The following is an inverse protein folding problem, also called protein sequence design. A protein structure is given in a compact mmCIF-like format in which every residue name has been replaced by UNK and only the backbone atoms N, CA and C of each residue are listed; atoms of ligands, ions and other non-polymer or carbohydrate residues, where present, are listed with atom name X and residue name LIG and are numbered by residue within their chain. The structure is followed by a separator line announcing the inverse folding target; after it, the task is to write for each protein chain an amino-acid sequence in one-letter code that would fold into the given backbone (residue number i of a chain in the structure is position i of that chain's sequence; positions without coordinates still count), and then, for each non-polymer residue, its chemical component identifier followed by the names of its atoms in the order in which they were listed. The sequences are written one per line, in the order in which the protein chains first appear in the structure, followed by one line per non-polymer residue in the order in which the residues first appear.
data_IF_132929113305
#
_entry.id   IF_132929113305
#
_cell.length_a   1.000
_cell.length_b   1.000
_cell.length_c   1.000
_cell.angle_alpha   90.00
_cell.angle_beta   90.00
_cell.angle_gamma   90.00
#
_symmetry.space_group_name_H-M   'P 1'
#
loop_
_entity.id
_entity.type
_entity.pdbx_description
1 polymer ?
#
# COMPACT_ATOMS: atom_id res chain seq x y z
N UNK A 1 19.17 -13.72 14.95
CA UNK A 1 18.12 -12.87 15.10
C UNK A 1 17.81 -12.26 13.23
N UNK A 2 16.51 -11.65 12.40
CA UNK A 2 16.64 -11.00 11.62
C UNK A 2 16.98 -9.45 12.81
N UNK A 3 17.81 -8.60 12.51
CA UNK A 3 18.20 -7.11 12.82
C UNK A 3 18.06 -6.46 11.53
N UNK A 4 16.79 -5.14 12.16
CA UNK A 4 16.80 -4.33 11.19
C UNK A 4 15.81 -4.19 9.98
N UNK A 5 14.86 -5.33 9.98
CA UNK A 5 14.03 -5.37 9.63
C UNK A 5 12.44 -5.13 9.57
N UNK A 6 12.26 -4.17 8.74
CA UNK A 6 11.01 -3.18 9.64
C UNK A 6 9.59 -3.84 8.68
N UNK A 7 9.65 -4.59 7.63
CA UNK A 7 8.82 -4.99 6.72
C UNK A 7 8.19 -6.38 7.52
N UNK A 8 6.79 -7.12 7.04
CA UNK A 8 6.54 -8.05 6.86
C UNK A 8 6.49 -9.23 5.86
N UNK A 9 6.86 -9.95 5.63
CA UNK A 9 6.96 -11.19 4.80
C UNK A 9 5.22 -11.55 4.57
N UNK A 10 4.60 -11.63 5.18
CA UNK A 10 3.32 -12.10 5.08
C UNK A 10 3.08 -13.05 4.38
N UNK A 11 4.35 -14.26 4.61
CA UNK A 11 4.37 -15.90 3.87
C UNK A 11 4.23 -15.85 2.41
N UNK A 12 4.64 -14.60 1.17
CA UNK A 12 4.59 -14.19 -0.12
C UNK A 12 5.51 -13.85 -0.33
N UNK A 13 6.03 -14.42 -1.91
CA UNK A 13 6.92 -13.67 -2.23
C UNK A 13 6.73 -12.07 -2.47
N UNK A 14 7.89 -11.12 -2.55
CA UNK A 14 7.97 -9.63 -3.24
C UNK A 14 6.96 -9.20 -4.15
N UNK A 15 7.17 -9.82 -5.01
CA UNK A 15 6.15 -9.60 -6.06
C UNK A 15 4.56 -9.56 -5.80
N UNK A 16 4.62 -10.90 -5.24
CA UNK A 16 3.04 -10.99 -4.62
C UNK A 16 2.33 -10.15 -3.20
N UNK A 17 3.22 -10.02 -2.68
CA UNK A 17 3.12 -9.13 -1.48
C UNK A 17 3.16 -7.60 -2.02
N UNK A 18 3.38 -7.15 -3.18
CA UNK A 18 3.55 -5.88 -3.61
C UNK A 18 1.73 -5.63 -3.91
N UNK A 19 1.89 -6.63 -5.11
CA UNK A 19 0.15 -6.66 -5.77
C UNK A 19 -0.47 -6.79 -4.59
N UNK A 20 -0.47 -7.33 -3.76
CA UNK A 20 -1.51 -7.23 -2.77
C UNK A 20 -1.96 -6.51 -2.08
N UNK A 21 -1.09 -5.29 -1.46
CA UNK A 21 -0.92 -4.31 -0.82
C UNK A 21 -1.88 -3.61 -2.31
N UNK A 22 -1.22 -3.40 -3.20
CA UNK A 22 -1.72 -2.23 -4.27
C UNK A 22 -3.11 -2.56 -4.45
N UNK A 23 -3.69 -3.99 -4.44
CA UNK A 23 -4.82 -4.18 -4.71
C UNK A 23 -5.77 -4.21 -3.51
N UNK A 24 -5.27 -3.98 -1.78
CA UNK A 24 -6.05 -3.42 -1.02
C UNK A 24 -6.02 -2.38 -0.79
N UNK A 25 -4.80 -1.53 -0.91
CA UNK A 25 -4.96 -0.24 -1.66
C UNK A 25 -6.19 0.53 -2.16
N UNK A 26 -5.68 0.25 -3.66
CA UNK A 26 -7.30 0.13 -3.90
C UNK A 26 -8.43 0.00 -3.33
N UNK A 27 -8.68 -1.01 -3.30
CA UNK A 27 -10.32 -1.60 -2.64
C UNK A 27 -10.48 -0.73 -1.42
N UNK A 28 -9.31 -0.14 -0.23
CA UNK A 28 -9.61 0.55 0.70
C UNK A 28 -10.04 2.00 0.49
N UNK A 29 -9.37 2.66 -1.03
CA UNK A 29 -9.85 4.14 -1.11
C UNK A 29 -11.24 4.00 -1.49
N UNK A 30 -11.53 2.78 -2.46
CA UNK A 30 -12.84 2.56 -3.47
C UNK A 30 -14.32 2.68 -2.21
N UNK A 31 -14.01 1.83 -1.16
CA UNK A 31 -14.83 1.31 -0.24
C UNK A 31 -14.69 1.91 1.41
N UNK A 32 -13.87 2.81 1.10
CA UNK A 32 -13.44 3.75 2.42
C UNK A 32 -13.26 3.04 3.84
N UNK A 33 -13.33 1.67 3.80
CA UNK A 33 -13.29 0.40 4.54
C UNK A 33 -13.06 -0.53 4.69
N UNK A 34 -12.23 -1.49 4.72
CA UNK A 34 -12.08 -3.08 4.35
C UNK A 34 -11.75 -4.13 6.04
N UNK A 35 -12.59 -5.36 5.72
CA UNK A 35 -12.25 -6.27 6.73
C UNK A 35 -10.92 -6.96 6.38
N UNK A 36 -9.91 -6.78 6.53
CA UNK A 36 -8.94 -7.66 6.91
C UNK A 36 -7.87 -8.51 8.08
N UNK A 37 -7.01 -8.88 7.78
CA UNK A 37 -6.06 -9.69 9.42
C UNK A 37 -5.34 -8.25 9.46
N UNK A 38 -5.30 -8.33 10.88
CA UNK A 38 -4.37 -7.52 11.48
C UNK A 38 -2.72 -7.40 11.34
N UNK A 39 -1.80 -8.69 10.54
CA UNK A 39 -0.87 -8.06 10.03
C UNK A 39 -0.95 -7.72 8.74
N UNK A 40 -1.83 -7.90 7.73
CA UNK A 40 -2.13 -6.85 6.88
C UNK A 40 -2.67 -5.48 6.42
N UNK A 41 -3.23 -4.97 7.73
CA UNK A 41 -3.96 -4.12 7.98
C UNK A 41 -2.58 -3.38 8.29
N UNK A 42 -1.70 -3.66 9.67
CA UNK A 42 -0.43 -2.64 9.93
C UNK A 42 0.44 -2.81 8.54
N UNK A 43 0.62 -3.68 7.94
CA UNK A 43 2.21 -3.33 6.23
C UNK A 43 0.65 -2.30 5.16
N UNK A 44 -0.68 -2.37 5.61
CA UNK A 44 -1.16 -1.64 4.44
C UNK A 44 -0.66 -0.16 4.63
N UNK A 45 -1.03 -0.03 6.10
CA UNK A 45 -0.91 2.15 6.01
C UNK A 45 -0.02 2.66 6.06
N UNK A 46 1.38 2.07 6.26
CA UNK A 46 2.61 2.90 5.52
C UNK A 46 2.52 2.96 3.87
N UNK A 47 1.58 2.26 3.38
CA UNK A 47 1.63 1.61 1.88
C UNK A 47 0.64 3.15 1.34
N UNK A 48 -0.28 3.46 2.03
CA UNK A 48 -1.86 4.34 2.05
C UNK A 48 -1.26 5.11 2.42
N UNK A 49 -0.68 5.79 3.66
CA UNK A 49 -0.45 7.15 3.86
C UNK A 49 0.22 8.02 2.67
N UNK A 50 1.52 6.71 1.79
CA UNK A 50 2.09 7.86 0.85
C UNK A 50 1.07 7.96 -0.18
N UNK A 51 0.68 7.20 -0.24
CA UNK A 51 -0.75 7.41 -1.51
C UNK A 51 -1.28 8.81 -1.37
N UNK A 52 -1.84 8.85 -0.33
CA UNK A 52 -2.53 10.00 0.47
C UNK A 52 -1.90 11.34 0.35
N UNK A 53 -0.30 10.96 0.66
CA UNK A 53 0.44 12.25 0.87
C UNK A 53 0.72 12.58 -0.63
N UNK A 54 0.58 11.89 -1.48
CA UNK A 54 0.79 12.04 -2.87
C UNK A 54 -0.34 12.64 -3.64
N UNK A 55 -1.55 12.12 -3.01
CA UNK A 55 -2.78 13.42 -3.39
C UNK A 55 -3.29 14.15 -3.12
N UNK A 56 -1.96 14.56 -1.75
CA UNK A 56 -2.51 15.68 -0.95
C UNK A 56 -1.51 17.18 -2.51
N UNK A 57 -0.85 16.17 -2.95
CA UNK A 57 0.08 17.25 -3.70
C UNK A 57 -0.02 17.60 -5.08
N UNK A 58 -0.95 18.48 -5.01
CA UNK A 58 -1.47 19.09 -6.66
C UNK A 58 -0.50 18.94 -7.99
N UNK A 59 0.53 18.12 -7.84
CA UNK A 59 1.98 18.15 -9.09
C UNK A 59 1.18 16.87 -9.97
N UNK A 60 1.50 17.28 -11.15
CA UNK A 60 1.19 16.03 -11.99
C UNK A 60 2.35 14.98 -11.82
N UNK A 61 3.51 15.18 -11.42
CA UNK A 61 4.40 14.09 -11.28
C UNK A 61 3.66 13.56 -10.00
N UNK A 62 3.09 13.68 -9.24
CA UNK A 62 2.29 13.46 -8.02
C UNK A 62 1.26 12.27 -8.26
N UNK A 63 0.79 12.57 -9.23
CA UNK A 63 -0.26 11.96 -9.40
C UNK A 63 -0.16 10.78 -10.85
N UNK A 64 1.12 10.88 -11.59
CA UNK A 64 1.47 9.74 -12.35
C UNK A 64 2.31 8.94 -10.91
N UNK A 65 3.08 9.02 -10.06
CA UNK A 65 3.58 8.27 -9.03
C UNK A 65 2.03 7.54 -8.22
N UNK A 66 1.24 8.26 -7.76
CA UNK A 66 0.21 7.51 -7.42
C UNK A 66 -0.53 6.63 -8.76
N UNK A 67 -0.60 6.70 -9.48
CA UNK A 67 -0.92 5.97 -10.53
C UNK A 67 -0.22 4.65 -11.23
N UNK A 68 1.23 4.80 -10.78
CA UNK A 68 2.39 4.14 -10.90
C UNK A 68 1.98 3.12 -9.98
N UNK A 69 1.74 3.52 -8.49
CA UNK A 69 1.79 2.53 -7.19
C UNK A 69 0.21 2.03 -6.98
N UNK A 70 -1.07 2.69 -7.41
CA UNK A 70 -2.52 1.71 -7.53
C UNK A 70 -2.15 0.86 -8.72
N UNK A 71 -2.21 1.35 -9.69
CA UNK A 71 -2.08 -0.14 -11.55
C UNK A 71 -3.73 0.12 -11.46
N UNK A 72 -4.76 1.04 -11.56
CA UNK A 72 -6.24 1.49 -11.44
C UNK A 72 -6.40 2.67 -11.98
#
# INVERSE_FOLDING_TARGET
MRHGIAKRKLNKTSAHRLAMLENMAVSLIKNETIKTTLPKAKELRPFVEKIITLGKNNKESSRINAFSSLRD
#
